data_IF_364634724121
#
_entry.id   IF_364634724121
#
_cell.length_a   1.000
_cell.length_b   1.000
_cell.length_c   1.000
_cell.angle_alpha   90.00
_cell.angle_beta   90.00
_cell.angle_gamma   90.00
#
_symmetry.space_group_name_H-M   'P 1'
#
loop_
_entity.id
_entity.type
_entity.pdbx_description
1 polymer ?
#
# COMPACT_ATOMS: atom_id res chain seq x y z
N UNK A 1 1.81 -4.76 -12.98
CA UNK A 1 1.86 -4.94 -14.83
C UNK A 1 3.27 -5.85 -14.99
N UNK A 2 3.88 -4.40 -14.84
CA UNK A 2 5.05 -4.46 -15.79
C UNK A 2 5.84 -6.29 -15.76
N UNK A 3 6.25 -6.59 -14.42
CA UNK A 3 6.87 -7.64 -14.42
C UNK A 3 5.86 -8.88 -15.29
N UNK A 4 4.39 -8.93 -14.76
CA UNK A 4 3.47 -10.33 -15.77
C UNK A 4 3.53 -10.33 -17.19
N UNK A 5 3.54 -8.47 -17.57
CA UNK A 5 3.36 -8.75 -18.93
C UNK A 5 4.72 -8.78 -19.45
N UNK A 6 5.60 -8.98 -18.98
CA UNK A 6 7.52 -9.62 -18.83
C UNK A 6 7.52 -10.93 -19.08
N UNK A 7 6.77 -11.29 -18.22
CA UNK A 7 6.49 -12.96 -18.31
C UNK A 7 5.57 -13.49 -19.12
N UNK A 8 4.44 -12.98 -19.06
CA UNK A 8 3.01 -13.77 -19.58
C UNK A 8 3.10 -13.06 -21.16
N UNK A 9 3.94 -12.15 -21.73
CA UNK A 9 3.97 -11.30 -22.73
C UNK A 9 3.06 -10.61 -23.05
N UNK A 10 2.72 -9.23 -23.67
CA UNK A 10 1.51 -8.55 -23.82
C UNK A 10 0.32 -9.23 -24.36
N UNK A 11 0.44 -10.06 -25.34
CA UNK A 11 -0.69 -10.73 -26.14
C UNK A 11 -0.88 -11.36 -24.83
N UNK A 12 -0.74 -11.96 -24.54
CA UNK A 12 -1.60 -12.50 -22.69
C UNK A 12 -2.25 -11.91 -22.14
N UNK A 13 -1.35 -10.78 -21.46
CA UNK A 13 -1.32 -10.35 -20.52
C UNK A 13 -2.58 -9.27 -20.82
N UNK A 14 -2.92 -8.57 -21.49
CA UNK A 14 -3.52 -7.38 -22.14
C UNK A 14 -4.80 -7.98 -21.88
N UNK A 15 -5.73 -7.39 -21.13
CA UNK A 15 -7.67 -7.29 -20.96
C UNK A 15 -7.45 -8.05 -19.86
N UNK A 16 -6.48 -8.63 -18.45
CA UNK A 16 -6.17 -8.97 -17.28
C UNK A 16 -6.64 -8.18 -16.46
N UNK A 17 -7.70 -8.39 -15.57
CA UNK A 17 -8.38 -7.97 -14.47
C UNK A 17 -7.22 -7.99 -13.19
N UNK A 18 -6.91 -6.91 -12.64
CA UNK A 18 -6.35 -6.94 -11.42
C UNK A 18 -6.86 -6.06 -10.14
N UNK A 19 -7.47 -6.84 -9.53
CA UNK A 19 -7.61 -6.82 -8.17
C UNK A 19 -6.62 -6.21 -7.17
N UNK A 20 -7.00 -4.92 -6.67
CA UNK A 20 -5.67 -4.26 -6.13
C UNK A 20 -6.40 -3.90 -4.67
N UNK A 21 -5.48 -3.64 -4.04
CA UNK A 21 -5.53 -3.31 -2.48
C UNK A 21 -4.99 -2.07 -1.31
N UNK A 22 -4.66 -1.39 -2.76
CA UNK A 22 -4.24 -0.16 -2.10
C UNK A 22 -4.58 0.70 -3.60
N UNK A 23 -4.98 2.09 -3.54
CA UNK A 23 -5.05 3.10 -4.43
C UNK A 23 -4.10 3.02 -5.44
N UNK A 24 -3.65 3.32 -6.79
CA UNK A 24 -3.29 4.10 -7.38
C UNK A 24 -2.16 4.32 -7.20
N UNK A 25 -0.73 3.83 -7.73
CA UNK A 25 0.09 4.90 -6.81
C UNK A 25 0.94 5.41 -7.96
N UNK A 26 0.85 5.38 -9.04
CA UNK A 26 1.36 6.28 -10.10
C UNK A 26 1.02 7.87 -10.71
N UNK A 27 0.19 8.28 -9.71
CA UNK A 27 -0.82 9.19 -9.90
C UNK A 27 -0.63 10.15 -8.29
N UNK A 28 0.10 11.30 -8.06
CA UNK A 28 0.63 11.77 -7.05
C UNK A 28 -1.07 12.59 -6.08
N UNK A 29 -2.12 11.49 -6.28
CA UNK A 29 -3.53 12.43 -6.05
C UNK A 29 -3.93 12.52 -4.40
N UNK A 30 -3.18 11.22 -3.89
CA UNK A 30 -3.27 11.41 -2.30
C UNK A 30 -2.24 12.10 -1.68
N UNK A 31 -1.99 12.62 -0.51
CA UNK A 31 -0.96 12.98 0.44
C UNK A 31 0.24 11.68 0.32
N UNK A 32 -0.30 10.98 0.80
CA UNK A 32 0.34 9.39 1.18
C UNK A 32 1.09 8.95 0.02
N UNK A 33 0.46 9.15 -1.06
CA UNK A 33 0.90 8.98 -2.21
C UNK A 33 2.49 9.84 -2.94
N UNK A 34 2.00 11.18 -2.72
CA UNK A 34 3.05 12.06 -2.86
C UNK A 34 4.37 11.78 -1.76
N UNK A 35 4.37 11.27 -0.68
CA UNK A 35 5.34 11.25 -0.06
C UNK A 35 5.61 9.63 -0.26
N UNK A 36 5.28 8.89 -0.62
CA UNK A 36 5.79 7.63 -1.11
C UNK A 36 6.67 7.54 -2.44
N UNK A 37 6.18 8.39 -3.21
CA UNK A 37 7.09 8.61 -4.67
C UNK A 37 8.31 9.58 -4.16
N UNK A 38 7.79 10.69 -3.28
CA UNK A 38 9.11 11.24 -2.59
C UNK A 38 10.41 10.86 -1.68
N UNK A 39 9.77 9.71 -1.23
CA UNK A 39 10.77 8.97 -0.30
C UNK A 39 11.13 7.54 -1.42
N UNK A 40 10.41 7.23 -2.27
CA UNK A 40 10.81 6.49 -2.83
C UNK A 40 12.15 6.72 -3.79
N UNK A 41 11.87 8.12 -4.47
CA UNK A 41 13.05 8.56 -5.27
C UNK A 41 14.22 9.22 -4.46
N UNK A 42 14.39 9.46 -2.58
CA UNK A 42 15.47 9.62 -1.83
C UNK A 42 16.02 8.61 -2.12
N UNK A 43 15.56 7.41 -1.30
CA UNK A 43 16.06 6.01 -0.10
C UNK A 43 16.00 4.68 -1.29
N UNK A 44 15.21 4.29 -2.21
CA UNK A 44 14.92 3.54 -3.42
C UNK A 44 15.81 3.93 -4.51
N UNK A 45 17.08 4.06 -4.67
CA UNK A 45 17.40 4.52 -6.10
C UNK A 45 17.25 3.21 -7.27
N UNK A 46 17.12 3.17 -7.69
CA UNK A 46 16.52 2.04 -9.11
C UNK A 46 15.73 1.49 -8.82
N UNK A 47 14.58 1.31 -7.38
CA UNK A 47 13.56 1.35 -7.27
C UNK A 47 12.72 1.51 -8.75
N UNK A 48 11.40 1.28 -8.58
CA UNK A 48 10.25 1.71 -9.86
C UNK A 48 8.93 1.15 -8.62
N UNK A 49 8.04 2.72 -9.47
CA UNK A 49 6.77 2.33 -8.43
C UNK A 49 6.29 1.54 -8.95
N UNK A 50 5.84 0.70 -7.71
CA UNK A 50 4.66 -0.38 -8.52
C UNK A 50 3.75 -0.56 -6.63
N UNK A 51 2.58 -1.63 -7.17
CA UNK A 51 1.50 -1.21 -5.80
C UNK A 51 2.31 -2.14 -4.82
N UNK A 52 3.06 -3.63 -5.20
CA UNK A 52 3.57 -4.13 -3.74
C UNK A 52 5.00 -3.05 -3.22
N UNK A 53 5.41 -2.23 -3.69
CA UNK A 53 6.18 -1.41 -2.55
C UNK A 53 5.41 -0.06 -2.22
N UNK A 54 4.11 0.06 -2.77
CA UNK A 54 3.37 1.40 -2.06
C UNK A 54 2.28 0.65 -0.92
N UNK A 55 2.28 -0.73 -1.11
CA UNK A 55 1.53 -1.35 -0.02
C UNK A 55 2.42 -2.02 1.03
N UNK A 56 3.83 -2.27 0.84
CA UNK A 56 4.74 -2.15 1.98
C UNK A 56 5.07 -0.98 2.50
N UNK A 57 5.07 -0.20 1.55
CA UNK A 57 5.30 1.24 2.09
C UNK A 57 3.92 2.05 3.26
N UNK A 58 2.77 1.57 3.20
CA UNK A 58 1.02 1.51 3.97
C UNK A 58 1.69 1.09 5.34
N UNK A 59 1.88 -0.69 5.16
CA UNK A 59 2.17 -1.25 6.50
C UNK A 59 3.10 -0.58 7.02
N UNK A 60 4.72 -0.41 6.51
CA UNK A 60 5.63 -0.07 7.51
C UNK A 60 5.04 1.24 8.23
N UNK A 61 4.64 2.21 7.17
CA UNK A 61 3.71 3.39 8.35
C UNK A 61 2.52 3.00 9.28
N UNK A 62 2.07 2.04 9.17
CA UNK A 62 0.88 1.33 10.21
C UNK A 62 1.83 0.77 11.26
N UNK A 63 3.01 0.00 11.19
CA UNK A 63 3.83 -0.48 12.33
C UNK A 63 4.51 1.08 13.32
N UNK A 64 5.02 1.72 12.24
CA UNK A 64 5.86 2.64 12.79
C UNK A 64 4.89 3.65 13.68
N UNK A 65 3.42 3.92 13.42
CA UNK A 65 2.38 4.18 14.42
C UNK A 65 2.37 3.71 15.75
N UNK A 66 2.02 1.87 15.40
CA UNK A 66 1.60 0.95 16.41
C UNK A 66 2.98 0.92 17.54
N UNK A 67 4.21 1.05 16.94
CA UNK A 67 5.44 1.35 17.85
C UNK A 67 5.54 2.59 18.51
N UNK A 68 4.82 3.52 17.99
CA UNK A 68 4.96 5.06 18.68
C UNK A 68 3.92 5.03 20.02
N UNK A 69 2.66 4.45 19.22
CA UNK A 69 2.06 4.10 20.53
C UNK A 69 1.85 3.11 21.54
N UNK A 70 2.87 2.03 21.34
CA UNK A 70 3.65 1.19 22.19
C UNK A 70 4.40 1.96 23.56
N UNK A 71 5.19 3.02 23.15
CA UNK A 71 6.06 3.82 24.20
C UNK A 71 7.11 2.95 24.46
N UNK A 72 7.97 3.88 25.19
CA UNK A 72 9.19 3.02 25.55
C UNK A 72 9.17 1.56 25.94
N UNK A 73 10.11 1.00 25.36
CA UNK A 73 10.54 -0.26 25.40
C UNK A 73 9.33 -1.22 25.17
N UNK A 74 8.61 -1.16 23.89
CA UNK A 74 8.19 -1.78 22.77
C UNK A 74 7.56 -3.57 23.00
N UNK A 75 7.07 -4.16 23.98
CA UNK A 75 6.98 -5.62 23.49
C UNK A 75 5.89 -6.29 22.42
N UNK A 76 5.64 -7.00 22.26
CA UNK A 76 4.65 -7.69 21.04
C UNK A 76 3.89 -7.54 21.81
N UNK A 77 3.11 -7.55 23.01
CA UNK A 77 1.45 -7.08 23.35
C UNK A 77 1.42 -5.68 23.41
N UNK A 78 3.05 -4.62 23.59
CA UNK A 78 1.94 -3.10 23.38
C UNK A 78 2.28 -2.85 21.86
N UNK A 79 2.86 -3.88 20.62
CA UNK A 79 2.59 -3.35 19.56
C UNK A 79 1.14 -3.71 18.90
N UNK A 80 0.78 -4.80 19.67
CA UNK A 80 -0.74 -5.29 19.38
C UNK A 80 -1.75 -4.50 19.78
N UNK A 81 -1.71 -4.00 21.24
CA UNK A 81 -2.41 -3.07 21.68
C UNK A 81 -2.62 -1.50 21.21
N UNK A 82 -1.06 -1.41 20.40
CA UNK A 82 -1.22 0.24 19.70
C UNK A 82 -1.91 -0.37 18.71
N UNK A 83 -1.62 -1.08 17.65
CA UNK A 83 -2.53 -1.38 16.61
C UNK A 83 -3.98 -1.23 16.86
N UNK A 84 -4.66 -2.02 18.15
CA UNK A 84 -6.01 -1.84 18.17
C UNK A 84 -6.62 -0.68 19.20
N UNK A 85 -5.48 0.51 19.18
CA UNK A 85 -5.47 1.93 19.48
C UNK A 85 -5.98 3.16 18.51
N UNK A 86 -5.50 2.36 17.49
CA UNK A 86 -5.44 3.48 16.31
C UNK A 86 -6.82 4.22 15.89
N UNK A 87 -7.84 3.27 16.14
CA UNK A 87 -9.04 3.64 15.65
C UNK A 87 -9.03 3.77 13.97
N UNK A 88 -10.14 5.02 13.30
CA UNK A 88 -9.79 5.16 12.13
C UNK A 88 -8.52 6.25 11.80
N UNK A 89 -7.30 5.57 11.76
CA UNK A 89 -6.55 6.08 11.73
C UNK A 89 -6.05 6.73 10.31
N UNK A 90 -5.76 7.91 9.53
CA UNK A 90 -5.12 8.10 8.36
C UNK A 90 -4.00 8.43 8.08
N UNK A 91 -4.04 7.97 7.21
CA UNK A 91 -2.35 7.36 6.50
C UNK A 91 -1.89 8.46 5.28
N UNK A 92 -2.75 9.83 5.18
CA UNK A 92 -2.91 10.50 4.25
C UNK A 92 -3.50 10.18 3.01
N UNK A 93 -5.05 10.39 3.54
CA UNK A 93 -5.93 10.32 2.52
C UNK A 93 -6.66 8.46 2.44
N UNK A 94 -5.55 7.36 3.16
CA UNK A 94 -6.62 6.03 2.89
C UNK A 94 -6.61 5.67 4.72
N UNK A 95 -7.51 5.31 5.51
CA UNK A 95 -7.70 4.81 6.27
C UNK A 95 -7.90 3.72 6.79
N UNK A 96 -7.12 3.35 8.07
CA UNK A 96 -6.95 1.86 8.55
C UNK A 96 -7.31 2.21 9.86
N UNK A 97 -8.11 0.69 10.27
CA UNK A 97 -9.02 0.70 12.07
C UNK A 97 -8.93 -0.85 11.95
N UNK A 98 -8.38 -0.93 13.39
CA UNK A 98 -8.27 -2.34 13.73
C UNK A 98 -8.27 -2.24 14.84
N UNK A 99 -8.91 -3.42 16.07
CA UNK A 99 -10.04 -3.84 16.70
C UNK A 99 -9.27 -4.82 17.53
N UNK A 100 -9.68 -5.54 18.65
CA UNK A 100 -9.43 -6.64 19.17
C UNK A 100 -9.81 -8.08 18.48
N UNK A 101 -11.62 -7.40 18.04
CA UNK A 101 -12.26 -8.12 17.43
C UNK A 101 -12.03 -8.62 15.61
N UNK A 102 -11.24 -7.28 14.88
CA UNK A 102 -11.00 -7.01 13.81
C UNK A 102 -9.72 -6.78 13.30
N UNK A 103 -9.14 -7.39 12.82
CA UNK A 103 -8.23 -7.56 12.69
C UNK A 103 -7.60 -6.91 10.64
N UNK A 104 -8.61 -6.72 10.02
CA UNK A 104 -8.85 -6.06 8.71
C UNK A 104 -8.43 -4.81 9.01
N UNK A 105 -7.24 -3.95 8.27
CA UNK A 105 -7.17 -2.73 8.59
C UNK A 105 -8.05 -2.43 7.51
N UNK A 106 -8.48 -2.61 6.03
CA UNK A 106 -9.21 -2.08 5.23
C UNK A 106 -9.66 -2.63 4.40
N UNK A 107 -10.58 -2.09 3.40
CA UNK A 107 -11.37 -3.13 2.52
C UNK A 107 -11.53 -2.25 1.73
N UNK A 108 -10.65 -1.44 1.34
CA UNK A 108 -10.26 -0.52 -0.13
C UNK A 108 -9.58 -1.82 -0.97
N UNK A 109 -11.01 -1.85 -2.34
CA UNK A 109 -10.31 -2.65 -3.52
C UNK A 109 -11.04 -1.27 -4.55
N UNK A 110 -9.83 -1.42 -5.52
CA UNK A 110 -10.31 -0.88 -7.02
C UNK A 110 -9.76 -2.30 -7.84
N UNK A 111 -10.18 -2.01 -9.16
CA UNK A 111 -10.08 -3.04 -10.63
C UNK A 111 -9.20 -2.12 -11.43
N UNK A 112 -7.99 -2.55 -12.08
CA UNK A 112 -7.33 -1.97 -12.70
C UNK A 112 -7.12 -3.44 -14.13
N UNK A 113 -6.93 -2.68 -15.18
CA UNK A 113 -6.82 -3.76 -16.56
C UNK A 113 -5.81 -3.40 -17.23
N UNK A 114 -5.10 -4.83 -17.24
CA UNK A 114 -3.98 -3.91 -18.39
C UNK A 114 -4.24 -3.93 -19.54
N UNK A 115 -4.03 -2.79 -20.09
CA UNK A 115 -4.23 -2.21 -21.38
C UNK A 115 -3.45 -2.66 -22.71
N UNK A 116 -3.80 -2.53 -23.49
CA UNK A 116 -3.27 -2.53 -24.94
C UNK A 116 -1.73 -2.26 -25.02
N UNK A 117 -1.20 -1.48 -24.01
CA UNK A 117 0.35 -0.89 -23.77
C UNK A 117 0.84 -1.76 -22.98
N UNK A 118 0.30 -2.47 -22.25
CA UNK A 118 1.08 -2.99 -21.34
C UNK A 118 1.00 -2.16 -19.73
N UNK A 119 0.41 -1.39 -20.40
CA UNK A 119 0.25 -0.37 -18.71
C UNK A 119 -1.30 -0.52 -18.35
N UNK A 120 -1.42 -0.07 -16.66
CA UNK A 120 -2.84 -0.26 -16.28
C UNK A 120 -3.25 0.73 -16.19
N UNK A 121 -4.67 0.48 -16.83
CA UNK A 121 -5.91 1.51 -16.53
C UNK A 121 -6.60 1.24 -15.73
N UNK A 122 -6.57 2.60 -15.20
CA UNK A 122 -7.75 2.19 -13.58
C UNK A 122 -9.21 3.21 -14.66
#
# INVERSE_FOLDING_TARGET
PAELVKLAGLKNAHGLGISQVVPYPYMPNLPVIREYQTLLAKYGKGEQINYTSFEQFLGAKVLVEALRRAGPGPTRAKVIKGLESMGAYDLGGITVNYSPTNRVGSHYVEVTVIGVTGKLLK
#
